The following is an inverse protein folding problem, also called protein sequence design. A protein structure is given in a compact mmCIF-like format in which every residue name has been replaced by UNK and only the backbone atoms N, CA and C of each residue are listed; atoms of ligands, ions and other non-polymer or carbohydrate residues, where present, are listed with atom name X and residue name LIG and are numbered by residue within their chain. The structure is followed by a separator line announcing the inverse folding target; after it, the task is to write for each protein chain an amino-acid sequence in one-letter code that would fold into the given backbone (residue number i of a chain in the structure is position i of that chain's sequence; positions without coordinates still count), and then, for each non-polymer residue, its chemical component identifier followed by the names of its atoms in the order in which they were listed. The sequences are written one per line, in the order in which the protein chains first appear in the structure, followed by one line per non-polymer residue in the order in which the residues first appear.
data_IF_587337482405
#
_entry.id   IF_587337482405
#
_cell.length_a   1.000
_cell.length_b   1.000
_cell.length_c   1.000
_cell.angle_alpha   90.00
_cell.angle_beta   90.00
_cell.angle_gamma   90.00
#
_symmetry.space_group_name_H-M   'P 1'
#
loop_
_entity.id
_entity.type
_entity.pdbx_description
1 polymer ?
#
# COMPACT_ATOMS: atom_id res chain seq x y z
N UNK A 1 20.04 -22.82 5.60
CA UNK A 1 19.59 -21.13 4.66
C UNK A 1 18.40 -21.80 4.57
N UNK A 2 17.52 -20.67 4.86
CA UNK A 2 15.88 -20.57 4.41
C UNK A 2 15.94 -20.19 3.45
N UNK A 3 15.04 -21.05 1.80
CA UNK A 3 14.88 -20.75 0.59
C UNK A 3 14.14 -19.48 0.41
N UNK A 4 14.96 -19.06 -0.36
CA UNK A 4 13.50 -17.91 -1.23
C UNK A 4 12.98 -18.53 -2.43
N UNK A 5 11.70 -18.72 -1.84
CA UNK A 5 10.20 -18.90 -2.83
C UNK A 5 9.39 -18.43 -3.89
N UNK A 6 9.43 -18.35 -5.12
CA UNK A 6 8.57 -17.51 -5.91
C UNK A 6 7.02 -18.13 -5.64
N UNK A 7 6.39 -16.68 -5.05
CA UNK A 7 5.00 -17.12 -4.69
C UNK A 7 3.72 -16.41 -5.54
N UNK A 8 4.40 -15.67 -6.17
CA UNK A 8 3.59 -14.73 -7.57
C UNK A 8 4.50 -13.82 -8.39
N UNK A 9 3.67 -13.29 -9.38
CA UNK A 9 3.78 -12.49 -10.57
C UNK A 9 3.16 -11.41 -10.74
N UNK A 10 2.87 -10.11 -10.74
CA UNK A 10 2.25 -9.44 -11.07
C UNK A 10 2.66 -8.43 -12.24
N UNK A 11 2.00 -7.91 -13.26
CA UNK A 11 2.41 -7.33 -14.07
C UNK A 11 1.89 -5.35 -13.79
N UNK A 12 3.03 -4.48 -13.59
CA UNK A 12 2.36 -3.44 -13.39
C UNK A 12 2.01 -2.51 -15.07
N UNK A 13 1.59 -1.57 -14.98
CA UNK A 13 0.95 -1.13 -16.69
C UNK A 13 2.74 -0.23 -16.48
N UNK A 14 3.04 -0.50 -18.14
CA UNK A 14 4.31 0.11 -18.70
C UNK A 14 5.10 -1.66 -19.03
N UNK A 15 4.43 -2.76 -18.78
CA UNK A 15 4.87 -4.07 -18.68
C UNK A 15 5.99 -4.74 -18.24
N UNK A 16 6.21 -4.20 -17.09
CA UNK A 16 7.24 -4.09 -15.89
C UNK A 16 6.36 -5.68 -15.04
N UNK A 17 7.51 -6.86 -14.24
CA UNK A 17 6.50 -7.68 -13.89
C UNK A 17 7.34 -7.28 -11.98
N UNK A 18 6.38 -7.61 -11.24
CA UNK A 18 6.75 -7.72 -9.98
C UNK A 18 6.60 -9.27 -9.27
N UNK A 19 7.72 -9.69 -8.75
CA UNK A 19 7.73 -10.91 -8.29
C UNK A 19 7.29 -10.90 -6.57
N UNK A 20 6.82 -11.52 -5.88
CA UNK A 20 6.45 -11.92 -4.61
C UNK A 20 7.36 -13.08 -4.02
N UNK A 21 7.95 -12.87 -3.19
CA UNK A 21 9.04 -13.85 -2.63
C UNK A 21 8.82 -14.08 -1.38
N UNK A 22 8.55 -15.25 -1.02
CA UNK A 22 8.60 -15.78 0.49
C UNK A 22 10.11 -16.13 1.00
N UNK A 23 10.47 -15.57 2.06
CA UNK A 23 12.02 -16.37 2.67
C UNK A 23 11.30 -16.16 4.24
N UNK A 24 10.95 -17.64 4.57
CA UNK A 24 10.76 -17.96 5.79
C UNK A 24 9.15 -17.07 5.89
N UNK A 25 9.20 -16.95 7.22
CA UNK A 25 7.92 -15.72 7.44
C UNK A 25 7.94 -14.13 6.56
N UNK A 26 8.66 -14.15 6.42
CA UNK A 26 8.89 -12.62 5.71
C UNK A 26 8.59 -12.53 4.21
N UNK A 27 7.77 -11.80 3.85
CA UNK A 27 7.91 -11.38 2.08
C UNK A 27 8.75 -10.40 1.77
N UNK A 28 8.81 -10.20 0.39
CA UNK A 28 9.65 -9.32 -0.76
C UNK A 28 8.93 -9.38 -2.13
N UNK A 29 8.69 -8.24 -2.38
CA UNK A 29 8.55 -7.49 -3.25
C UNK A 29 9.51 -7.48 -4.41
N UNK A 30 9.44 -7.87 -5.51
CA UNK A 30 10.72 -7.41 -6.39
C UNK A 30 10.80 -7.26 -8.09
N UNK A 31 10.99 -6.09 -8.32
CA UNK A 31 11.36 -5.62 -9.36
C UNK A 31 12.79 -6.02 -10.25
N UNK A 32 12.76 -6.69 -11.26
CA UNK A 32 13.90 -8.01 -11.63
C UNK A 32 14.63 -8.48 -10.56
N UNK A 33 16.15 -7.70 -10.19
CA UNK A 33 16.87 -8.24 -9.66
C UNK A 33 16.72 -7.03 -7.87
N UNK A 34 16.00 -6.35 -8.15
CA UNK A 34 16.10 -5.51 -7.28
C UNK A 34 14.88 -5.34 -5.95
N UNK A 35 15.12 -5.32 -4.77
CA UNK A 35 14.03 -5.68 -3.55
C UNK A 35 13.19 -4.30 -3.66
N UNK A 36 11.94 -4.00 -3.80
CA UNK A 36 11.45 -2.85 -4.25
C UNK A 36 10.73 -2.78 -2.45
N UNK A 37 10.27 -3.53 -1.71
CA UNK A 37 9.71 -3.91 -0.74
C UNK A 37 10.27 -4.65 0.05
N UNK A 38 9.51 -4.74 1.48
CA UNK A 38 9.80 -6.00 2.32
C UNK A 38 8.95 -5.90 3.95
N UNK A 39 8.48 -6.87 4.05
CA UNK A 39 7.52 -6.86 5.31
C UNK A 39 8.23 -6.96 6.43
N UNK A 40 9.67 -6.71 6.25
CA UNK A 40 11.03 -6.49 7.83
C UNK A 40 10.91 -4.66 8.25
N UNK A 41 10.38 -3.81 6.99
CA UNK A 41 10.80 -2.75 7.08
C UNK A 41 9.52 -2.01 6.46
N UNK A 42 8.63 -1.10 7.30
CA UNK A 42 7.64 -0.17 6.85
C UNK A 42 7.70 0.64 7.89
N UNK A 43 8.25 1.22 8.71
CA UNK A 43 8.70 2.28 9.04
C UNK A 43 8.97 4.14 8.07
N UNK A 44 8.41 3.95 7.22
CA UNK A 44 8.41 5.04 6.69
C UNK A 44 6.96 5.41 6.63
N UNK A 45 6.10 4.38 6.11
CA UNK A 45 4.96 4.52 5.78
C UNK A 45 3.97 3.97 7.06
N UNK A 46 4.38 3.88 8.15
CA UNK A 46 3.73 3.77 9.35
C UNK A 46 4.16 5.45 9.86
N UNK A 47 5.04 6.39 9.60
CA UNK A 47 5.25 7.35 10.10
C UNK A 47 4.67 8.29 9.10
N UNK A 48 4.21 7.86 7.86
CA UNK A 48 3.33 8.78 6.61
C UNK A 48 2.23 8.84 7.50
N UNK A 49 1.46 7.90 7.44
CA UNK A 49 0.26 7.54 7.89
C UNK A 49 -0.23 8.60 10.06
N UNK A 50 0.72 8.04 10.62
CA UNK A 50 0.55 8.60 11.59
C UNK A 50 1.21 10.22 12.08
N UNK A 51 1.93 10.48 11.21
CA UNK A 51 2.17 11.93 10.88
C UNK A 51 0.68 13.07 10.51
N UNK A 52 0.44 12.14 8.89
CA UNK A 52 -0.89 12.77 8.82
C UNK A 52 -1.73 13.03 9.66
N UNK A 53 -2.15 11.93 10.50
CA UNK A 53 -3.47 11.60 11.19
C UNK A 53 -3.49 12.75 12.54
N UNK A 54 -1.97 12.92 12.54
CA UNK A 54 -1.37 14.16 13.63
C UNK A 54 -2.24 14.91 13.19
N UNK A 55 -1.91 15.88 12.07
CA UNK A 55 -2.56 17.38 11.63
C UNK A 55 -3.87 17.54 11.62
N UNK A 56 -4.76 16.45 11.15
CA UNK A 56 -6.07 16.39 11.54
C UNK A 56 -7.07 16.86 12.68
N UNK A 57 -7.80 17.83 12.47
CA UNK A 57 -8.81 17.77 13.37
C UNK A 57 -8.99 17.15 14.46
N UNK A 58 -8.47 16.91 15.97
CA UNK A 58 -8.91 16.17 17.16
C UNK A 58 -9.86 16.11 16.92
N UNK A 59 -10.40 14.48 17.25
CA UNK A 59 -12.05 14.32 17.46
C UNK A 59 -13.02 14.30 16.65
N UNK A 60 -12.09 14.51 14.98
CA UNK A 60 -13.11 14.69 14.02
C UNK A 60 -12.92 13.17 13.07
N UNK A 61 -13.69 12.61 12.33
CA UNK A 61 -14.25 11.54 11.87
C UNK A 61 -13.34 11.19 10.24
N UNK A 62 -11.86 10.98 10.22
CA UNK A 62 -11.11 11.56 9.20
C UNK A 62 -11.83 10.76 8.14
N UNK A 63 -11.40 10.93 6.82
CA UNK A 63 -11.64 10.26 5.41
C UNK A 63 -10.43 10.18 4.75
N UNK A 64 -9.56 9.49 4.87
CA UNK A 64 -8.35 9.54 3.91
C UNK A 64 -8.49 8.61 2.96
N UNK A 65 -7.62 8.95 1.55
CA UNK A 65 -6.99 8.32 0.59
C UNK A 65 -5.51 7.76 0.57
N UNK A 66 -5.37 6.61 0.41
CA UNK A 66 -4.02 5.86 0.43
C UNK A 66 -3.70 5.53 -0.74
N UNK A 67 -2.90 6.07 -1.53
CA UNK A 67 -2.53 5.68 -2.73
C UNK A 67 -1.16 4.88 -2.94
N UNK A 68 -1.60 3.15 -3.38
CA UNK A 68 -0.80 2.10 -3.24
C UNK A 68 -1.22 1.43 -2.04
N UNK A 69 -1.34 0.16 -2.32
CA UNK A 69 -1.75 -0.61 -1.41
C UNK A 69 -0.06 -1.07 -0.27
N UNK A 70 0.62 -1.70 -1.46
CA UNK A 70 1.81 -2.02 -1.19
C UNK A 70 1.92 -3.32 -0.51
N UNK A 71 2.51 -3.24 0.66
CA UNK A 71 2.93 -4.88 1.74
C UNK A 71 1.30 -4.04 2.86
N UNK A 72 0.93 -2.82 2.63
CA UNK A 72 -0.43 -2.59 3.73
C UNK A 72 0.40 -1.45 5.09
N UNK A 73 1.60 -1.39 5.26
CA UNK A 73 1.81 -0.64 6.49
C UNK A 73 1.13 0.33 6.58
N UNK A 74 1.01 1.31 5.81
CA UNK A 74 0.20 2.76 5.70
C UNK A 74 -1.25 2.58 5.77
N UNK A 75 -1.59 1.60 5.61
CA UNK A 75 -3.10 1.20 6.05
C UNK A 75 -3.34 1.13 7.19
N UNK A 76 -2.44 -0.06 7.87
CA UNK A 76 -2.56 -0.71 8.79
C UNK A 76 -2.55 0.34 10.35
N UNK A 77 -1.20 1.03 10.28
CA UNK A 77 -0.66 2.39 11.00
C UNK A 77 -2.13 3.33 10.85
N UNK A 78 -2.57 3.80 9.61
CA UNK A 78 -3.72 4.53 9.64
C UNK A 78 -4.98 3.89 10.44
N UNK A 79 -5.28 2.73 10.37
CA UNK A 79 -6.70 2.24 10.87
C UNK A 79 -6.22 1.95 12.74
N UNK A 80 -5.15 2.09 13.14
CA UNK A 80 -4.95 2.16 14.08
C UNK A 80 -4.91 3.95 15.40
N UNK A 81 -5.33 4.88 14.27
CA UNK A 81 -4.93 6.08 14.44
C UNK A 81 -6.34 7.12 13.99
N UNK A 82 -7.01 6.85 12.95
CA UNK A 82 -8.44 7.42 12.58
C UNK A 82 -9.32 6.96 13.35
N UNK A 83 -9.58 6.53 14.44
CA UNK A 83 -10.69 6.19 15.11
C UNK A 83 -11.92 5.31 14.43
N UNK A 84 -12.49 4.76 15.23
CA UNK A 84 -13.90 4.29 14.57
C UNK A 84 -14.43 4.78 13.89
N UNK A 85 -14.90 6.19 13.87
CA UNK A 85 -15.82 6.83 12.76
C UNK A 85 -15.01 7.07 11.28
N UNK A 86 -13.15 7.08 11.96
CA UNK A 86 -12.62 7.30 10.50
C UNK A 86 -13.00 6.13 10.03
N UNK A 87 -12.25 6.61 8.00
CA UNK A 87 -12.40 6.06 6.93
C UNK A 87 -11.06 5.94 6.30
N UNK A 88 -10.76 4.51 5.61
CA UNK A 88 -10.01 5.07 4.80
C UNK A 88 -9.95 4.31 2.98
N UNK A 89 -9.85 5.29 1.88
CA UNK A 89 -9.61 4.42 0.59
C UNK A 89 -8.53 4.07 0.23
N UNK A 90 -8.30 2.73 -0.28
CA UNK A 90 -7.42 2.23 -1.07
C UNK A 90 -7.28 2.53 -1.89
N UNK A 91 -6.65 3.35 -2.64
CA UNK A 91 -6.31 3.19 -4.62
C UNK A 91 -5.21 1.91 -4.66
N UNK A 92 -5.16 0.91 -5.24
CA UNK A 92 -4.12 0.05 -5.62
C UNK A 92 -4.59 -0.27 -7.22
N UNK A 93 -3.61 -0.24 -7.62
CA UNK A 93 -3.43 -0.30 -9.24
C UNK A 93 -3.65 -1.72 -9.91
N UNK A 94 -2.50 -2.73 -9.19
CA UNK A 94 -2.01 -4.37 -9.37
C UNK A 94 -3.29 -5.17 -8.77
N UNK A 95 -4.28 -5.86 -9.40
CA UNK A 95 -5.08 -6.53 -8.63
C UNK A 95 -4.57 -7.68 -7.65
N UNK A 96 -3.37 -8.14 -8.20
CA UNK A 96 -2.38 -9.15 -7.63
C UNK A 96 -1.96 -9.08 -5.98
N UNK A 97 -1.41 -7.50 -6.31
CA UNK A 97 -0.87 -7.20 -4.93
C UNK A 97 -1.98 -7.30 -3.79
N UNK A 98 -3.50 -6.86 -4.00
CA UNK A 98 -4.47 -7.16 -3.19
C UNK A 98 -4.81 -8.62 -3.21
N UNK A 99 -4.30 -9.89 -3.88
CA UNK A 99 -4.75 -11.53 -3.88
C UNK A 99 -3.62 -11.62 -3.20
N UNK A 100 -2.71 -11.03 -3.08
CA UNK A 100 -1.34 -11.25 -2.39
C UNK A 100 -1.79 -10.91 -0.57
N UNK A 101 -2.20 -10.30 -0.37
CA UNK A 101 -2.54 -9.09 0.78
C UNK A 101 -3.60 -10.29 1.78
N UNK A 102 -4.46 -10.58 0.71
CA UNK A 102 -5.28 -11.99 1.46
C UNK A 102 -5.42 -12.97 1.53
N UNK A 103 -4.14 -13.58 0.47
CA UNK A 103 -3.67 -14.77 0.55
C UNK A 103 -2.81 -15.06 1.44
N UNK A 104 -1.36 -15.11 0.37
CA UNK A 104 -0.07 -15.26 1.07
C UNK A 104 0.52 -14.60 2.12
N UNK A 105 0.02 -12.91 2.43
CA UNK A 105 0.51 -12.33 2.85
C UNK A 105 -0.45 -12.06 3.89
N UNK A 106 -2.06 -13.01 4.22
CA UNK A 106 -2.65 -12.79 5.47
C UNK A 106 -2.41 -12.85 6.42
N UNK A 107 -0.98 -13.49 7.27
CA UNK A 107 -0.70 -12.77 8.11
C UNK A 107 0.31 -11.95 8.21
N UNK A 108 0.47 -11.16 7.70
CA UNK A 108 1.19 -9.52 7.88
C UNK A 108 0.21 -8.95 8.04
N UNK A 109 -0.54 -9.20 7.27
CA UNK A 109 -2.04 -8.01 6.59
C UNK A 109 -3.17 -8.01 7.76
N UNK A 110 -3.38 -9.39 8.42
CA UNK A 110 -4.18 -9.12 9.49
C UNK A 110 -5.69 -9.04 9.62
N UNK A 111 -6.04 -9.19 7.83
CA UNK A 111 -7.11 -9.14 7.98
C UNK A 111 -7.85 -7.54 7.72
N UNK A 112 -6.73 -6.83 7.42
CA UNK A 112 -6.89 -4.95 7.47
C UNK A 112 -7.22 -4.75 6.39
N UNK A 113 -7.82 -5.42 5.14
CA UNK A 113 -8.50 -5.22 4.26
C UNK A 113 -10.20 -5.04 4.26
N UNK A 114 -10.52 -6.20 5.39
CA UNK A 114 -11.76 -6.69 5.58
C UNK A 114 -12.36 -5.69 6.59
N UNK A 115 -11.88 -4.62 7.51
CA UNK A 115 -12.17 -3.74 7.82
C UNK A 115 -13.22 -2.97 7.49
N UNK A 116 -14.90 -3.01 8.38
CA UNK A 116 -15.48 -2.34 8.01
C UNK A 116 -15.19 -0.68 7.59
N UNK A 117 -14.13 0.36 8.07
CA UNK A 117 -13.52 1.51 7.62
C UNK A 117 -12.88 1.92 6.52
N UNK A 118 -13.05 0.42 5.59
CA UNK A 118 -12.19 0.34 4.37
C UNK A 118 -12.78 0.35 3.28
N UNK A 119 -11.97 1.41 2.14
CA UNK A 119 -12.71 1.38 1.01
C UNK A 119 -11.86 0.96 -0.07
N UNK A 120 -11.85 -0.79 -1.26
CA UNK A 120 -10.38 -0.49 -1.66
C UNK A 120 -11.17 -0.50 -2.82
N UNK A 121 -10.74 0.39 -3.80
CA UNK A 121 -10.49 0.89 -5.12
C UNK A 121 -9.43 0.27 -5.90
N UNK A 122 -9.73 -0.67 -6.81
CA UNK A 122 -8.78 -1.35 -7.59
C UNK A 122 -9.09 -0.23 -8.93
N UNK A 123 -7.46 0.65 -8.79
CA UNK A 123 -7.74 1.52 -10.42
C UNK A 123 -6.74 2.48 -9.89
N UNK A 124 -6.47 3.54 -10.42
CA UNK A 124 -5.20 4.64 -10.36
C UNK A 124 -5.41 5.33 -9.50
N UNK A 125 -5.10 5.59 -8.53
CA UNK A 125 -5.54 7.10 -7.80
C UNK A 125 -5.17 8.51 -8.51
N UNK A 126 -4.80 8.62 -9.19
CA UNK A 126 -5.01 9.90 -10.14
C UNK A 126 -6.48 9.57 -10.61
N UNK A 127 -7.43 9.46 -10.79
CA UNK A 127 -8.43 8.86 -11.00
C UNK A 127 -9.59 8.77 -9.87
N UNK A 128 -9.27 8.41 -8.22
CA UNK A 128 -9.86 8.56 -7.35
C UNK A 128 -9.52 10.32 -7.07
N UNK A 129 -8.33 10.88 -7.45
CA UNK A 129 -8.16 12.07 -6.81
C UNK A 129 -9.28 13.04 -7.66
N UNK A 130 -8.81 12.60 -8.94
CA UNK A 130 -10.37 13.40 -9.97
C UNK A 130 -11.33 13.52 -9.76
N UNK A 131 -11.93 12.23 -9.32
CA UNK A 131 -13.07 12.19 -8.76
C UNK A 131 -13.82 12.25 -7.69
N UNK A 132 -12.52 12.73 -6.85
CA UNK A 132 -13.31 13.80 -5.65
C UNK A 132 -13.51 14.98 -5.61
N UNK A 133 -15.06 15.31 -4.92
CA UNK A 133 -15.09 16.46 -4.74
C UNK A 133 -15.04 16.74 -3.02
N UNK A 134 -14.17 16.93 -2.60
CA UNK A 134 -13.89 17.53 -1.08
C UNK A 134 -14.36 16.26 -0.17
N UNK A 135 -13.73 15.10 -0.85
CA UNK A 135 -14.01 13.77 -0.10
C UNK A 135 -13.11 13.84 0.72
N UNK A 136 -11.92 13.61 0.79
CA UNK A 136 -10.57 13.29 1.74
C UNK A 136 -10.59 14.27 2.69
N UNK A 137 -10.01 14.30 3.77
CA UNK A 137 -9.47 15.56 4.71
C UNK A 137 -7.37 15.68 4.40
N UNK A 138 -7.14 13.90 4.01
CA UNK A 138 -5.24 14.34 4.09
C UNK A 138 -5.57 12.86 3.02
N UNK A 139 -4.58 13.09 1.38
CA UNK A 139 -4.06 11.94 0.95
C UNK A 139 -2.46 11.68 1.12
N UNK A 140 -2.42 10.50 1.32
CA UNK A 140 -0.94 9.49 1.90
C UNK A 140 -0.90 9.03 0.52
N UNK A 141 0.10 9.89 0.03
CA UNK A 141 1.07 8.55 -1.41
C UNK A 141 1.86 7.96 -1.16
N UNK A 142 1.82 7.14 -1.05
CA UNK A 142 2.96 5.85 -0.83
C UNK A 142 2.96 4.93 -2.07
N UNK A 143 3.02 5.64 -3.25
CA UNK A 143 3.07 4.81 -4.74
C UNK A 143 4.30 5.01 -5.02
N UNK A 144 5.35 3.77 -4.75
CA UNK A 144 6.72 3.40 -5.20
C UNK A 144 6.87 3.81 -7.08
N UNK A 145 7.25 4.52 -7.39
CA UNK A 145 7.37 4.41 -8.83
C UNK A 145 7.15 3.22 -9.58
N UNK A 146 6.06 2.88 -10.72
CA UNK A 146 6.47 1.53 -11.19
C UNK A 146 7.99 2.30 -11.85
N UNK A 147 8.27 1.52 -13.04
CA UNK A 147 9.66 0.71 -13.37
C UNK A 147 10.71 2.21 -13.94
N UNK A 148 9.94 3.41 -14.23
CA UNK A 148 10.52 4.93 -14.07
C UNK A 148 11.10 5.90 -13.00
N UNK A 149 10.67 4.54 -11.60
CA UNK A 149 11.43 5.39 -10.55
C UNK A 149 13.08 5.14 -10.23
N UNK A 150 13.39 4.20 -10.82
CA UNK A 150 14.82 4.09 -11.59
C UNK A 150 15.70 4.29 -12.37
N UNK A 151 15.19 5.94 -12.83
CA UNK A 151 15.50 6.71 -14.18
C UNK A 151 15.37 8.08 -14.42
N UNK A 152 16.48 8.40 -13.92
CA UNK A 152 16.78 9.94 -14.26
C UNK A 152 17.28 9.83 -15.95
N UNK A 153 16.88 11.00 -16.88
CA UNK A 153 17.45 10.89 -17.95
C UNK A 153 18.70 11.54 -18.11
N UNK A 154 19.54 12.06 -16.92
CA UNK A 154 20.27 12.86 -16.66
C UNK A 154 21.29 11.88 -16.13
N UNK A 155 21.47 10.60 -16.01
CA UNK A 155 22.79 9.82 -15.29
C UNK A 155 23.52 8.84 -15.85
#
# INVERSE_FOLDING_TARGET
MIPRELIGTAKVPGGVELKLIRHGEDHVIMVDANELMSSRLGGSEEALAVMACQRLKKGSAPRLLIGGYGMGFTLRAALQVIGPEGRATVAELVPEIIDWAKGPMAKLTDGCLDDPRVELIQGDVLEAIKSASKRYDAILLDVDNGPSGLVRPDN
#
